data_IF_191351392619
#
_entry.id   IF_191351392619
#
_cell.length_a   1.000
_cell.length_b   1.000
_cell.length_c   1.000
_cell.angle_alpha   90.00
_cell.angle_beta   90.00
_cell.angle_gamma   90.00
#
_symmetry.space_group_name_H-M   'P 1'
#
loop_
_entity.id
_entity.type
_entity.pdbx_description
1 polymer ?
#
# COMPACT_ATOMS: atom_id res chain seq x y z
N UNK A 1 1.12 -5.25 -15.57
CA UNK A 1 0.77 -3.97 -14.89
C UNK A 1 1.74 -3.37 -14.16
N UNK A 2 2.43 -2.24 -13.87
CA UNK A 2 3.36 -2.11 -12.38
C UNK A 2 2.90 -1.51 -11.38
N UNK A 3 1.29 -1.15 -11.21
CA UNK A 3 0.70 -0.83 -10.36
C UNK A 3 -1.01 -1.58 -10.49
N UNK A 4 -1.40 -2.35 -9.56
CA UNK A 4 -2.32 -3.33 -9.46
C UNK A 4 -2.43 -3.07 -7.54
N UNK A 5 -2.94 -2.14 -7.17
CA UNK A 5 -3.05 -2.10 -6.09
C UNK A 5 -4.37 -1.39 -6.17
N UNK A 6 -4.98 -2.12 -4.42
CA UNK A 6 -6.61 -1.68 -4.08
C UNK A 6 -6.46 -1.10 -2.45
N UNK A 7 -7.39 -0.49 -2.34
CA UNK A 7 -7.43 -0.25 -0.97
C UNK A 7 -8.56 -0.58 -0.61
N UNK A 8 -9.37 -1.79 0.43
CA UNK A 8 -10.14 -2.34 1.05
C UNK A 8 -10.64 -2.40 2.07
N UNK A 9 -11.38 -1.89 3.02
CA UNK A 9 -12.23 -2.19 4.33
C UNK A 9 -12.36 -4.01 4.38
N UNK A 10 -11.99 -4.51 5.81
CA UNK A 10 -12.72 -5.71 6.29
C UNK A 10 -13.73 -5.50 7.91
N UNK A 11 -14.14 -5.99 8.31
CA UNK A 11 -14.96 -5.78 9.16
C UNK A 11 -14.27 -4.48 10.52
N UNK A 12 -13.07 -4.72 10.72
CA UNK A 12 -12.67 -3.96 11.49
C UNK A 12 -11.52 -3.24 10.17
N UNK A 13 -10.78 -3.25 9.58
CA UNK A 13 -9.47 -2.45 9.42
C UNK A 13 -9.74 -2.37 8.13
N UNK A 14 -8.67 -1.32 7.48
CA UNK A 14 -8.15 -0.53 6.48
C UNK A 14 -7.04 -1.25 5.80
N UNK A 15 -7.41 -1.95 4.59
CA UNK A 15 -6.05 -2.65 3.89
C UNK A 15 -5.84 -2.49 2.58
N UNK A 16 -4.19 -2.63 2.69
CA UNK A 16 -3.41 -2.55 1.24
C UNK A 16 -3.61 -3.96 0.79
N UNK A 17 -3.78 -3.76 -0.76
CA UNK A 17 -4.18 -5.13 -1.55
C UNK A 17 -3.34 -4.76 -2.51
N UNK A 18 -2.96 -5.87 -3.20
CA UNK A 18 -2.35 -6.39 -4.69
C UNK A 18 -3.13 -6.77 -5.27
N UNK A 19 -3.84 -6.51 -6.27
CA UNK A 19 -4.56 -7.34 -7.34
C UNK A 19 -3.65 -8.13 -8.49
N UNK A 20 -3.44 -9.46 -8.20
CA UNK A 20 -3.04 -10.56 -9.17
C UNK A 20 -4.07 -11.86 -8.94
N UNK A 21 -3.31 -13.03 -9.63
CA UNK A 21 -3.93 -14.27 -9.58
C UNK A 21 -4.47 -14.61 -8.34
N UNK A 22 -4.13 -14.33 -7.34
CA UNK A 22 -5.03 -14.45 -5.99
C UNK A 22 -4.41 -13.39 -5.66
N UNK A 23 -5.44 -12.27 -5.43
CA UNK A 23 -5.25 -11.03 -4.47
C UNK A 23 -4.70 -11.32 -3.37
N UNK A 24 -3.35 -10.59 -2.93
CA UNK A 24 -2.69 -10.39 -1.35
C UNK A 24 -2.63 -9.27 -0.69
N UNK A 25 -2.99 -9.51 0.46
CA UNK A 25 -2.46 -8.67 1.57
C UNK A 25 -1.08 -8.15 1.89
N UNK A 26 -0.91 -6.68 1.35
CA UNK A 26 0.44 -5.91 1.41
C UNK A 26 1.02 -5.62 2.92
N UNK A 27 -0.18 -4.49 3.39
CA UNK A 27 -0.34 -3.99 4.93
C UNK A 27 -1.42 -4.06 5.47
N UNK A 28 -1.79 -2.80 6.39
CA UNK A 28 -3.09 -2.67 6.88
C UNK A 28 -2.70 -0.85 7.55
N UNK A 29 -3.87 0.02 6.93
CA UNK A 29 -3.65 1.35 7.64
C UNK A 29 -4.07 0.87 9.42
N UNK A 30 -4.59 -0.01 9.92
CA UNK A 30 -5.13 -0.10 11.26
C UNK A 30 -6.60 -0.07 10.63
N UNK A 31 -6.91 0.39 12.18
CA UNK A 31 -8.76 0.23 12.18
C UNK A 31 -9.25 1.02 11.18
N UNK A 32 -10.21 1.29 10.70
CA UNK A 32 -10.73 1.80 10.23
C UNK A 32 -11.37 2.98 10.82
N UNK A 33 -10.99 3.67 9.80
CA UNK A 33 -11.54 5.58 10.42
C UNK A 33 -11.72 6.17 9.14
N UNK A 34 -11.82 7.54 9.38
CA UNK A 34 -12.47 8.70 8.29
C UNK A 34 -11.16 9.53 8.67
N UNK A 35 -10.01 9.29 9.36
CA UNK A 35 -8.34 10.67 9.22
C UNK A 35 -7.85 10.43 7.91
N UNK A 36 -6.98 11.10 8.01
CA UNK A 36 -6.18 11.15 6.83
C UNK A 36 -4.98 10.41 7.07
N UNK A 37 -4.41 9.38 5.65
CA UNK A 37 -3.59 8.52 5.97
C UNK A 37 -2.95 8.67 4.10
N UNK A 38 -2.02 8.07 4.20
CA UNK A 38 -0.68 8.22 2.96
C UNK A 38 -0.19 6.99 3.02
N UNK A 39 -0.18 6.39 1.59
CA UNK A 39 0.80 5.02 1.12
C UNK A 39 1.59 5.63 -0.07
N UNK A 40 2.93 4.98 -0.10
CA UNK A 40 3.83 5.31 -1.33
C UNK A 40 5.08 3.83 -1.64
N UNK A 41 4.82 3.89 -2.77
CA UNK A 41 5.01 2.70 -3.74
C UNK A 41 6.77 2.52 -3.77
N UNK A 42 7.47 2.03 -2.54
CA UNK A 42 8.96 2.23 -3.44
C UNK A 42 9.43 0.88 -4.24
N UNK A 43 9.89 1.39 -5.31
CA UNK A 43 10.63 0.36 -6.30
C UNK A 43 11.98 0.24 -5.77
N UNK A 44 12.39 -1.18 -5.92
CA UNK A 44 13.93 -1.58 -5.81
C UNK A 44 14.85 -0.97 -6.72
N UNK A 45 14.80 -0.39 -7.84
CA UNK A 45 15.55 -0.20 -9.03
C UNK A 45 16.11 -1.48 -9.73
N UNK A 46 16.64 -1.33 -10.80
CA UNK A 46 17.83 -2.35 -11.28
C UNK A 46 16.66 -3.53 -12.37
N UNK A 47 15.51 -3.16 -12.75
CA UNK A 47 14.24 -3.50 -12.86
C UNK A 47 13.57 -4.68 -12.46
N UNK A 48 13.74 -4.32 -11.00
CA UNK A 48 12.88 -5.36 -10.24
C UNK A 48 11.56 -4.77 -9.89
N UNK A 49 10.62 -5.41 -10.25
CA UNK A 49 9.66 -5.68 -9.72
C UNK A 49 9.02 -5.47 -8.41
N UNK A 50 10.31 -5.65 -7.64
CA UNK A 50 9.80 -5.86 -6.17
C UNK A 50 9.42 -4.46 -5.68
N UNK A 51 8.13 -4.01 -4.50
CA UNK A 51 7.79 -3.08 -4.57
C UNK A 51 7.72 -3.35 -2.81
N UNK A 52 7.99 -2.42 -2.27
CA UNK A 52 7.93 -1.84 -0.80
C UNK A 52 6.97 -0.96 -0.44
N UNK A 53 5.57 -1.05 0.46
CA UNK A 53 4.95 -0.65 0.10
C UNK A 53 5.48 0.62 1.65
N UNK A 54 5.01 1.91 1.60
CA UNK A 54 5.47 2.74 3.52
C UNK A 54 4.02 3.37 3.51
N UNK A 55 3.28 2.60 4.47
CA UNK A 55 1.89 2.80 5.27
C UNK A 55 2.30 3.69 6.15
N UNK A 56 1.26 5.42 6.31
CA UNK A 56 1.86 5.93 7.12
C UNK A 56 3.49 6.54 7.73
N UNK A 57 3.72 6.61 6.48
CA UNK A 57 5.33 7.09 6.51
C UNK A 57 5.57 8.19 6.80
N UNK A 58 6.53 8.87 6.96
CA UNK A 58 6.72 10.38 6.95
C UNK A 58 7.09 10.68 5.16
N UNK A 59 5.96 11.64 4.98
CA UNK A 59 5.94 12.84 3.52
C UNK A 59 7.47 12.39 2.67
N UNK A 60 7.77 11.62 1.72
CA UNK A 60 8.90 11.24 1.42
C UNK A 60 9.17 12.78 0.02
N UNK A 61 8.42 13.82 0.52
CA UNK A 61 8.26 15.06 -0.96
C UNK A 61 9.39 15.77 0.14
N UNK A 62 9.71 15.38 1.08
CA UNK A 62 10.98 16.47 1.71
C UNK A 62 12.15 16.55 0.79
N UNK A 63 12.14 17.41 -0.67
CA UNK A 63 13.27 17.41 -1.09
C UNK A 63 13.07 18.79 -1.49
#
# INVERSE_FOLDING_TARGET
MLAAFFIQSDSANLNLMQHKQQNAKLGTFGAFNHNWHNVVFRFAGNNSISVTPVINGPDPGGL
#
